data_IF_818995602341
#
_entry.id   IF_818995602341
#
_cell.length_a   1.000
_cell.length_b   1.000
_cell.length_c   1.000
_cell.angle_alpha   90.00
_cell.angle_beta   90.00
_cell.angle_gamma   90.00
#
_symmetry.space_group_name_H-M   'P 1'
#
loop_
_entity.id
_entity.type
_entity.pdbx_description
1 polymer ?
#
# COMPACT_ATOMS: atom_id res chain seq x y z
N UNK A 1 14.04 -10.28 -49.94
CA UNK A 1 15.44 -9.40 -49.51
C UNK A 1 14.98 -8.45 -48.39
N UNK A 2 14.41 -8.41 -47.55
CA UNK A 2 15.21 -8.40 -46.07
C UNK A 2 15.53 -7.11 -45.71
N UNK A 3 14.92 -5.67 -44.53
CA UNK A 3 14.27 -6.23 -43.76
C UNK A 3 13.44 -4.98 -42.88
N UNK A 4 12.43 -5.50 -42.76
CA UNK A 4 11.75 -3.87 -41.95
C UNK A 4 11.50 -4.58 -40.44
N UNK A 5 12.04 -4.93 -39.83
CA UNK A 5 11.82 -4.77 -38.45
C UNK A 5 13.40 -4.50 -37.21
N UNK A 6 12.38 -3.44 -36.61
CA UNK A 6 12.72 -2.29 -35.52
C UNK A 6 11.83 -1.43 -35.11
N UNK A 7 10.52 -2.15 -35.24
CA UNK A 7 9.93 -0.94 -33.60
C UNK A 7 9.60 -2.16 -32.66
N UNK A 8 9.41 -2.84 -32.73
CA UNK A 8 9.16 -3.68 -31.51
C UNK A 8 9.35 -4.05 -29.81
N UNK A 9 10.79 -3.51 -29.77
CA UNK A 9 11.72 -3.27 -28.87
C UNK A 9 11.52 -2.07 -27.41
N UNK A 10 10.00 -1.60 -27.58
CA UNK A 10 9.96 -0.75 -26.55
C UNK A 10 9.11 -1.33 -25.55
N UNK A 11 8.24 -1.86 -25.67
CA UNK A 11 7.12 -3.13 -24.79
C UNK A 11 7.42 -3.72 -24.13
N UNK A 12 8.64 -4.26 -23.58
CA UNK A 12 9.03 -5.78 -22.79
C UNK A 12 9.69 -5.55 -21.31
N UNK A 13 9.25 -4.03 -20.73
CA UNK A 13 9.94 -4.22 -19.46
C UNK A 13 9.25 -3.57 -17.93
N UNK A 14 7.89 -4.33 -17.78
CA UNK A 14 7.13 -3.76 -16.82
C UNK A 14 6.70 -5.20 -16.45
N UNK A 15 7.59 -6.11 -15.79
CA UNK A 15 6.27 -7.27 -14.92
C UNK A 15 5.83 -6.78 -13.50
N UNK A 16 5.04 -7.02 -13.28
CA UNK A 16 4.15 -6.57 -11.85
C UNK A 16 4.82 -7.27 -10.79
N UNK A 17 5.87 -8.30 -10.86
CA UNK A 17 6.42 -9.87 -10.42
C UNK A 17 8.04 -8.70 -9.70
N UNK A 18 8.47 -8.29 -10.19
CA UNK A 18 9.55 -7.85 -9.62
C UNK A 18 10.48 -6.65 -10.20
N UNK A 19 10.55 -5.58 -8.94
CA UNK A 19 11.08 -4.25 -9.62
C UNK A 19 12.20 -4.72 -10.15
N UNK A 20 12.60 -4.52 -11.23
CA UNK A 20 14.20 -4.75 -11.64
C UNK A 20 15.00 -3.45 -12.08
N UNK A 21 13.99 -2.19 -12.48
CA UNK A 21 14.71 -1.43 -12.67
C UNK A 21 14.93 -0.36 -11.12
N UNK A 22 16.17 -0.29 -10.86
CA UNK A 22 16.77 0.65 -9.49
C UNK A 22 16.03 1.77 -9.24
N UNK A 23 15.20 2.89 -10.19
CA UNK A 23 14.41 3.69 -10.27
C UNK A 23 12.86 3.33 -9.62
N UNK A 24 12.73 1.91 -9.61
CA UNK A 24 11.44 1.79 -8.64
C UNK A 24 11.98 0.78 -7.19
N UNK A 25 12.89 1.16 -7.14
CA UNK A 25 13.12 1.24 -5.40
C UNK A 25 12.97 1.94 -4.56
N UNK A 26 12.48 1.95 -3.55
CA UNK A 26 12.24 3.11 -2.61
C UNK A 26 14.07 3.97 -2.17
N UNK A 27 13.87 4.67 -1.75
CA UNK A 27 15.24 5.46 -0.65
C UNK A 27 15.34 4.14 0.31
N UNK A 28 16.61 4.31 0.63
CA UNK A 28 16.83 3.41 1.76
C UNK A 28 16.76 1.45 1.51
N UNK A 29 16.14 1.94 0.47
CA UNK A 29 15.81 0.01 0.79
C UNK A 29 16.33 -1.34 -0.16
N UNK A 30 16.33 -2.24 0.46
CA UNK A 30 16.85 -3.35 -0.45
C UNK A 30 15.18 -3.60 -1.36
N UNK A 31 15.92 -4.19 -2.67
CA UNK A 31 14.62 -5.21 -3.40
C UNK A 31 13.48 -6.26 -2.06
N UNK A 32 14.71 -6.83 -2.04
CA UNK A 32 13.65 -7.82 -1.08
C UNK A 32 12.93 -7.50 0.07
N UNK A 33 13.88 -6.45 1.14
CA UNK A 33 13.01 -5.68 1.87
C UNK A 33 11.87 -5.20 1.82
N UNK A 34 11.55 -4.15 0.45
CA UNK A 34 10.57 -3.73 -0.30
C UNK A 34 9.67 -4.73 -0.73
N UNK A 35 10.18 -5.61 -1.31
CA UNK A 35 9.16 -6.80 -1.88
C UNK A 35 8.24 -7.52 -0.66
N UNK A 36 9.29 -7.50 0.19
CA UNK A 36 8.36 -8.38 2.00
C UNK A 36 7.46 -7.81 2.04
N UNK A 37 7.83 -6.31 2.30
CA UNK A 37 6.82 -5.08 2.80
C UNK A 37 5.65 -5.19 1.58
N UNK A 38 5.82 -4.99 0.81
CA UNK A 38 4.51 -5.23 -0.29
C UNK A 38 3.59 -6.55 0.61
N UNK A 39 4.53 -7.29 0.29
CA UNK A 39 3.17 -8.50 0.33
C UNK A 39 2.87 -8.80 1.78
N UNK A 40 3.22 -8.23 2.83
CA UNK A 40 2.80 -7.48 3.66
C UNK A 40 1.63 -6.79 3.90
N UNK A 41 1.80 -5.72 3.57
CA UNK A 41 0.35 -5.54 3.38
C UNK A 41 -0.08 -5.84 2.56
N UNK A 42 0.00 -6.63 1.42
CA UNK A 42 -1.24 -7.25 0.68
C UNK A 42 -2.10 -8.47 1.29
N UNK A 43 -1.50 -9.06 2.56
CA UNK A 43 -2.23 -9.99 3.31
C UNK A 43 -2.29 -9.41 4.65
N UNK A 44 -2.58 -7.68 4.99
CA UNK A 44 -2.85 -7.36 5.83
C UNK A 44 -4.16 -6.46 4.70
N UNK A 45 -4.05 -5.86 4.26
CA UNK A 45 -5.27 -5.51 3.20
C UNK A 45 -6.39 -6.84 3.26
N UNK A 46 -6.11 -7.88 2.55
CA UNK A 46 -7.11 -8.60 3.04
C UNK A 46 -7.72 -9.19 3.92
N UNK A 47 -7.12 -9.29 4.93
CA UNK A 47 -7.39 -9.92 6.23
C UNK A 47 -8.51 -8.74 6.62
N UNK A 48 -7.72 -7.59 6.69
CA UNK A 48 -8.66 -6.32 7.46
C UNK A 48 -10.17 -5.90 6.27
N UNK A 49 -10.04 -6.29 5.17
CA UNK A 49 -11.18 -6.07 4.20
C UNK A 49 -12.42 -7.58 4.82
N UNK A 50 -11.91 -8.66 5.04
CA UNK A 50 -12.35 -9.74 5.36
C UNK A 50 -12.81 -9.54 6.72
N UNK A 51 -12.24 -9.04 7.85
CA UNK A 51 -12.79 -8.84 8.98
C UNK A 51 -13.97 -7.32 9.07
N UNK A 52 -13.88 -6.40 8.00
CA UNK A 52 -14.99 -5.26 8.24
C UNK A 52 -15.97 -5.59 7.35
N UNK A 53 -16.15 -6.39 6.53
CA UNK A 53 -16.79 -7.85 5.92
C UNK A 53 -17.85 -8.38 6.88
N UNK A 54 -17.24 -8.83 8.30
CA UNK A 54 -17.86 -9.61 9.17
C UNK A 54 -18.37 -9.18 10.11
N UNK A 55 -17.74 -7.94 10.39
CA UNK A 55 -17.96 -7.16 12.22
C UNK A 55 -18.61 -5.96 11.98
N UNK A 56 -18.29 -5.12 11.36
CA UNK A 56 -18.40 -4.27 10.99
C UNK A 56 -19.49 -3.43 9.22
N UNK A 57 -20.40 -4.41 9.22
CA UNK A 57 -20.93 -4.63 7.83
C UNK A 57 -21.71 -2.90 7.34
N UNK A 58 -22.28 -1.94 8.38
CA UNK A 58 -23.05 -0.88 7.93
C UNK A 58 -22.04 0.34 8.56
N UNK A 59 -20.86 0.41 8.73
CA UNK A 59 -19.79 1.68 8.63
C UNK A 59 -18.89 1.64 7.09
N UNK A 60 -18.60 2.91 6.65
CA UNK A 60 -17.94 3.12 5.96
C UNK A 60 -16.31 2.72 6.43
N UNK A 61 -15.59 2.45 5.34
CA UNK A 61 -14.30 1.75 5.14
C UNK A 61 -13.18 2.90 4.96
N UNK A 62 -11.95 2.89 5.53
CA UNK A 62 -10.78 3.67 5.23
C UNK A 62 -9.72 3.00 4.95
N UNK A 63 -9.07 3.18 3.58
CA UNK A 63 -7.57 2.44 3.37
C UNK A 63 -6.82 3.58 2.98
N UNK A 64 -5.88 3.52 3.58
CA UNK A 64 -5.05 5.18 3.81
C UNK A 64 -3.49 4.41 3.01
N UNK A 65 -3.04 4.94 2.06
CA UNK A 65 -2.03 4.39 1.12
C UNK A 65 -0.97 5.11 1.13
N UNK A 66 0.22 4.86 0.88
CA UNK A 66 1.26 6.34 0.86
C UNK A 66 2.81 5.85 1.30
N UNK A 67 3.20 6.77 1.99
CA UNK A 67 4.68 6.42 2.14
C UNK A 67 4.85 6.43 3.54
N UNK A 68 6.15 7.35 4.31
CA UNK A 68 5.95 7.21 5.31
C UNK A 68 5.39 8.12 6.50
N UNK A 69 4.82 9.14 5.83
CA UNK A 69 3.26 9.55 6.11
C UNK A 69 2.43 8.22 6.76
N UNK A 70 1.87 7.89 6.03
CA UNK A 70 1.20 7.13 6.07
C UNK A 70 0.93 5.63 6.97
N UNK A 71 2.50 5.03 6.28
CA UNK A 71 3.44 4.10 7.36
C UNK A 71 3.34 4.39 8.99
N UNK A 72 3.48 6.03 9.51
CA UNK A 72 3.40 6.27 10.58
C UNK A 72 2.02 6.44 11.05
N UNK A 73 0.97 6.54 10.33
CA UNK A 73 -0.66 6.33 10.82
C UNK A 73 -0.76 5.64 11.02
N UNK A 74 -0.04 4.32 10.66
CA UNK A 74 -0.66 3.01 11.21
C UNK A 74 0.55 2.32 12.22
N UNK A 75 0.80 3.31 12.94
CA UNK A 75 1.58 2.88 14.27
C UNK A 75 3.24 2.14 13.63
N UNK A 76 3.52 2.33 12.61
CA UNK A 76 4.84 1.40 12.21
C UNK A 76 6.02 2.76 11.58
N UNK A 77 7.15 2.14 11.12
CA UNK A 77 8.25 2.98 10.48
C UNK A 77 9.26 1.79 10.26
N UNK A 78 9.64 1.95 8.87
CA UNK A 78 10.09 0.89 8.23
C UNK A 78 9.79 -0.84 8.39
N UNK A 79 8.92 -0.64 8.49
CA UNK A 79 8.35 -2.07 8.80
C UNK A 79 8.07 -2.79 10.01
N UNK A 80 9.12 -1.70 11.10
CA UNK A 80 8.78 -2.16 12.61
C UNK A 80 7.47 -1.26 13.16
N UNK A 81 6.76 -1.93 14.04
CA UNK A 81 5.91 -1.01 15.73
C UNK A 81 6.96 0.06 15.86
N UNK A 82 5.99 1.38 15.77
CA UNK A 82 6.54 2.27 16.60
C UNK A 82 6.70 1.78 18.25
N UNK A 83 7.68 2.46 19.11
CA UNK A 83 7.83 2.13 20.70
C UNK A 83 6.51 2.99 20.87
N UNK A 84 5.70 2.49 21.77
CA UNK A 84 4.11 2.97 22.15
C UNK A 84 4.54 4.46 23.44
N UNK A 85 5.83 4.41 23.97
CA UNK A 85 6.59 5.50 24.47
C UNK A 85 6.31 7.18 23.56
N UNK A 86 6.26 6.82 21.64
CA UNK A 86 6.53 7.90 21.25
C UNK A 86 5.67 8.09 20.75
N UNK A 87 4.70 7.72 20.49
CA UNK A 87 2.98 7.66 20.16
C UNK A 87 2.25 9.00 19.44
N UNK A 88 2.50 10.13 20.66
CA UNK A 88 1.57 11.36 21.37
C UNK A 88 0.84 12.17 19.71
N UNK A 89 1.81 12.44 18.45
CA UNK A 89 1.10 13.14 17.82
C UNK A 89 0.15 12.22 16.67
N UNK A 90 0.40 10.87 16.97
CA UNK A 90 -0.57 10.15 16.07
C UNK A 90 -2.05 9.67 16.76
N UNK A 91 -1.87 9.34 18.07
CA UNK A 91 -3.53 8.89 18.19
C UNK A 91 -4.33 10.11 18.06
N UNK A 92 -3.67 11.40 18.52
CA UNK A 92 -4.40 12.20 17.66
C UNK A 92 -5.58 12.60 16.36
N UNK A 93 -4.60 12.29 15.34
CA UNK A 93 -4.95 11.88 13.78
C UNK A 93 -6.26 10.95 13.55
N UNK A 94 -5.69 9.66 14.35
CA UNK A 94 -6.52 8.58 14.61
C UNK A 94 -7.73 8.73 14.94
N UNK A 95 -8.16 9.09 16.29
CA UNK A 95 -9.09 9.41 17.14
C UNK A 95 -10.05 10.66 16.04
N UNK A 96 -9.58 11.64 15.16
CA UNK A 96 -10.38 12.20 14.58
C UNK A 96 -10.69 11.74 13.72
N UNK A 97 -10.25 10.51 12.58
CA UNK A 97 -10.76 9.53 11.59
C UNK A 97 -11.79 8.87 12.18
N UNK A 98 -11.18 8.14 13.64
CA UNK A 98 -11.97 7.05 14.29
C UNK A 98 -13.62 7.57 14.45
N UNK A 99 -14.39 8.49 14.58
CA UNK A 99 -15.08 9.15 14.67
C UNK A 99 -16.57 8.61 13.45
N UNK A 100 -16.07 9.05 12.44
CA UNK A 100 -16.07 8.61 10.78
C UNK A 100 -16.18 6.76 9.87
N UNK A 101 -14.66 6.99 10.34
CA UNK A 101 -14.16 5.21 9.88
C UNK A 101 -13.69 4.82 11.60
N UNK A 102 -14.49 3.99 12.25
CA UNK A 102 -14.03 3.79 13.13
C UNK A 102 -12.67 2.17 12.96
N UNK A 103 -12.32 1.89 12.12
CA UNK A 103 -11.67 0.85 12.10
C UNK A 103 -10.80 1.19 10.70
N UNK A 104 -10.15 2.49 10.31
CA UNK A 104 -9.26 2.56 9.13
C UNK A 104 -8.36 1.87 8.77
N UNK A 105 -7.54 0.69 7.93
CA UNK A 105 -6.21 0.58 7.68
C UNK A 105 -5.13 1.80 6.78
N UNK A 106 -3.87 1.72 6.99
CA UNK A 106 -2.71 2.49 6.98
C UNK A 106 -1.50 1.28 6.20
N UNK A 107 -1.56 1.57 4.38
CA UNK A 107 -1.13 0.81 3.78
C UNK A 107 0.25 1.44 3.46
N UNK A 108 1.19 2.16 4.22
CA UNK A 108 2.33 3.21 3.93
C UNK A 108 3.22 2.02 3.87
N UNK A 109 4.59 2.46 3.31
CA UNK A 109 5.88 2.03 3.11
C UNK A 109 7.30 2.97 3.12
N UNK A 110 7.86 3.22 3.93
CA UNK A 110 8.61 4.53 3.97
C UNK A 110 9.42 4.72 2.69
N UNK A 111 9.73 5.69 2.00
CA UNK A 111 10.70 5.96 1.15
C UNK A 111 9.80 5.74 -0.11
N UNK A 112 8.99 5.38 0.14
CA UNK A 112 8.06 5.35 -1.32
C UNK A 112 7.55 6.54 -1.93
N UNK A 113 7.40 6.41 -3.67
CA UNK A 113 7.44 7.86 -3.94
C UNK A 113 5.95 7.33 -4.98
N UNK A 114 5.87 8.11 -5.72
CA UNK A 114 4.27 7.80 -6.20
C UNK A 114 4.32 6.64 -7.54
N UNK A 115 5.50 6.29 -8.20
CA UNK A 115 5.73 4.83 -9.11
C UNK A 115 5.70 3.85 -8.13
N UNK A 116 6.49 4.04 -6.82
CA UNK A 116 6.28 3.02 -6.03
C UNK A 116 4.95 2.45 -5.68
N UNK A 117 4.12 3.38 -5.43
CA UNK A 117 2.62 3.36 -4.53
C UNK A 117 1.87 2.99 -6.20
N UNK A 118 1.76 3.41 -6.80
CA UNK A 118 1.01 2.88 -8.41
C UNK A 118 1.52 1.26 -9.04
N UNK A 119 2.89 0.94 -8.81
CA UNK A 119 3.21 -0.37 -8.65
C UNK A 119 2.75 -1.31 -7.74
N UNK A 120 3.34 -0.68 -6.36
CA UNK A 120 2.18 -1.57 -5.46
C UNK A 120 0.26 -2.11 -5.57
N UNK A 121 -0.10 -1.39 -6.17
CA UNK A 121 -1.79 -1.33 -6.15
C UNK A 121 -1.49 -2.01 -7.61
N UNK A 122 -0.74 -2.04 -8.80
CA UNK A 122 -1.39 -2.98 -9.54
C UNK A 122 -0.60 -4.70 -8.97
N UNK A 123 0.22 -4.57 -8.00
CA UNK A 123 0.56 -5.84 -7.22
C UNK A 123 -0.48 -6.67 -6.40
N UNK A 124 -1.86 -5.73 -6.29
CA UNK A 124 -2.77 -6.52 -5.56
C UNK A 124 -2.69 -5.82 -4.39
N UNK A 125 -2.07 -4.56 -3.62
CA UNK A 125 -2.38 -4.60 -2.56
C UNK A 125 -3.76 -3.64 -2.15
N UNK A 126 -4.82 -3.42 -3.51
CA UNK A 126 -5.98 -3.32 -3.38
C UNK A 126 -6.44 -4.65 -4.17
N UNK A 127 -7.14 -5.70 -3.47
CA UNK A 127 -7.84 -6.65 -4.03
C UNK A 127 -9.01 -6.39 -4.52
N UNK A 128 -9.78 -7.00 -6.05
CA UNK A 128 -10.87 -7.16 -6.68
C UNK A 128 -12.05 -7.09 -6.15
N UNK A 129 -11.95 -7.37 -4.65
CA UNK A 129 -13.13 -7.53 -3.29
C UNK A 129 -13.12 -6.34 -2.93
N UNK A 130 -12.09 -5.71 -2.83
CA UNK A 130 -11.70 -4.22 -1.98
C UNK A 130 -12.66 -2.79 -3.04
N UNK A 131 -11.10 -3.38 -4.28
CA UNK A 131 -12.35 -2.75 -5.74
C UNK A 131 -13.90 -2.67 -6.19
N UNK A 132 -14.43 -3.67 -5.69
CA UNK A 132 -15.51 -3.65 -5.82
C UNK A 132 -16.75 -3.17 -4.46
N UNK A 133 -16.00 -3.20 -3.20
CA UNK A 133 -16.92 -2.25 -2.01
C UNK A 133 -17.23 -1.37 -1.84
N UNK A 134 -18.90 -0.56 -2.66
CA UNK A 134 -18.47 0.58 -2.55
C UNK A 134 -18.91 1.24 -1.11
N UNK A 135 -18.37 1.22 0.17
CA UNK A 135 -18.17 0.88 1.47
C UNK A 135 -16.58 1.81 1.65
N UNK A 136 -16.00 1.33 0.85
CA UNK A 136 -14.12 1.62 0.88
C UNK A 136 -13.95 2.83 0.03
N UNK A 137 -13.53 3.49 0.92
CA UNK A 137 -12.75 4.88 0.56
C UNK A 137 -11.27 4.33 0.47
N UNK A 138 -10.31 5.07 -0.42
CA UNK A 138 -9.22 4.73 -0.56
C UNK A 138 -8.58 6.40 -0.56
N UNK A 139 -7.74 6.39 0.49
CA UNK A 139 -7.10 7.50 0.33
C UNK A 139 -5.36 7.77 0.02
N UNK A 140 -4.85 8.23 -0.87
CA UNK A 140 -3.14 8.42 -0.97
C UNK A 140 -2.12 9.79 -0.86
#
# INVERSE_FOLDING_TARGET
MAHHTANAARLLLWSPTRPHARHLLPKGKTPADWTALHARRVSEATAWHSHQLETRGDYPRLALLGDSITERLGGTRFGERYPEELEEPLVLQVSALARSWPSPIALGISGDQTQHLLWRLKGGEVSAAMAADRRLVLSH
#
